data_IF_423442064219
#
_entry.id   IF_423442064219
#
_cell.length_a   1.000
_cell.length_b   1.000
_cell.length_c   1.000
_cell.angle_alpha   90.00
_cell.angle_beta   90.00
_cell.angle_gamma   90.00
#
_symmetry.space_group_name_H-M   'P 1'
#
loop_
_entity.id
_entity.type
_entity.pdbx_description
1 polymer ?
#
# COMPACT_ATOMS: atom_id res chain seq x y z
N UNK A 1 23.58 -15.24 -8.26
CA UNK A 1 21.98 -14.19 -7.57
C UNK A 1 21.36 -14.71 -6.45
N UNK A 2 21.37 -13.75 -5.58
CA UNK A 2 20.37 -14.10 -4.62
C UNK A 2 19.15 -13.15 -5.03
N UNK A 3 18.04 -13.48 -4.78
CA UNK A 3 16.74 -13.32 -5.55
C UNK A 3 15.75 -13.43 -4.13
N UNK A 4 15.46 -11.53 -3.84
CA UNK A 4 14.49 -11.63 -2.43
C UNK A 4 13.24 -10.93 -3.16
N UNK A 5 12.20 -11.78 -2.52
CA UNK A 5 10.62 -11.38 -2.36
C UNK A 5 10.34 -10.14 -1.38
N UNK A 6 9.37 -9.61 -1.59
CA UNK A 6 9.41 -8.56 -0.53
C UNK A 6 7.78 -9.04 0.57
N UNK A 7 7.87 -8.98 1.94
CA UNK A 7 7.17 -9.14 3.19
C UNK A 7 6.86 -7.92 3.84
N UNK A 8 5.68 -7.90 4.53
CA UNK A 8 5.11 -7.02 5.76
C UNK A 8 6.14 -7.22 6.65
N UNK A 9 6.17 -6.93 7.65
CA UNK A 9 6.67 -6.49 9.25
C UNK A 9 5.53 -6.28 9.83
N UNK A 10 5.63 -6.47 11.52
CA UNK A 10 4.26 -5.92 12.36
C UNK A 10 4.15 -4.92 12.73
N UNK A 11 4.58 -3.75 11.67
CA UNK A 11 3.95 -2.31 11.56
C UNK A 11 3.13 -2.36 10.83
N UNK A 12 2.14 -1.39 11.04
CA UNK A 12 0.96 -0.16 10.23
C UNK A 12 1.09 0.55 10.23
N UNK A 13 0.56 1.62 10.06
CA UNK A 13 0.09 3.07 9.49
C UNK A 13 -1.52 2.95 9.39
N UNK A 14 -2.00 3.44 10.55
CA UNK A 14 -3.39 2.97 10.55
C UNK A 14 -3.71 4.70 9.91
N UNK A 15 -5.18 4.26 9.06
CA UNK A 15 -6.24 5.46 8.67
C UNK A 15 -7.70 5.24 9.24
N UNK A 16 -8.20 5.74 9.82
CA UNK A 16 -9.59 5.26 10.28
C UNK A 16 -10.47 5.49 9.38
N UNK A 17 -11.57 5.07 8.99
CA UNK A 17 -12.73 5.66 8.27
C UNK A 17 -13.92 5.37 9.28
N UNK A 18 -14.01 6.56 9.87
CA UNK A 18 -15.14 6.70 10.93
C UNK A 18 -16.54 7.29 10.46
N UNK A 19 -17.28 6.53 10.58
CA UNK A 19 -18.90 6.27 10.28
C UNK A 19 -19.81 6.20 11.25
N UNK A 20 -20.65 7.24 12.10
CA UNK A 20 -21.63 7.12 12.83
C UNK A 20 -20.26 6.55 14.13
N UNK A 21 -21.21 5.56 14.44
CA UNK A 21 -20.32 4.89 15.90
C UNK A 21 -19.30 3.52 15.12
N UNK A 22 -19.37 3.10 13.87
CA UNK A 22 -18.72 2.61 13.28
C UNK A 22 -16.83 2.68 12.89
N UNK A 23 -16.27 1.98 13.03
CA UNK A 23 -14.55 2.35 12.77
C UNK A 23 -14.05 1.21 11.76
N UNK A 24 -13.97 2.10 10.21
CA UNK A 24 -12.93 1.08 9.48
C UNK A 24 -11.93 0.90 8.98
N UNK A 25 -10.91 0.40 9.76
CA UNK A 25 -9.47 0.76 9.50
C UNK A 25 -8.56 0.45 8.15
N UNK A 26 -8.08 1.60 7.76
CA UNK A 26 -7.94 1.34 6.65
C UNK A 26 -5.96 1.80 6.79
N UNK A 27 -5.17 2.13 6.29
CA UNK A 27 -3.88 2.82 6.14
C UNK A 27 -3.81 4.05 5.28
N UNK A 28 -2.66 4.74 5.69
CA UNK A 28 -2.53 6.09 5.20
C UNK A 28 -1.25 6.43 5.83
N UNK A 29 -0.59 7.31 5.08
CA UNK A 29 0.36 8.38 5.02
C UNK A 29 0.51 9.92 5.13
N UNK A 30 -1.25 9.98 5.27
CA UNK A 30 -2.09 11.31 4.83
C UNK A 30 -2.30 11.72 6.56
N UNK A 31 -2.61 13.12 6.46
CA UNK A 31 -3.16 13.59 7.60
C UNK A 31 -4.91 13.44 8.01
N UNK A 32 -5.59 13.41 8.65
CA UNK A 32 -7.07 13.35 8.79
C UNK A 32 -7.78 14.42 8.36
N UNK A 33 -9.05 13.94 7.81
CA UNK A 33 -9.79 15.08 7.45
C UNK A 33 -10.18 16.56 8.60
N UNK A 34 -10.54 17.21 9.08
CA UNK A 34 -10.67 18.29 9.97
C UNK A 34 -11.86 18.30 10.54
N UNK A 35 -13.13 17.57 9.54
CA UNK A 35 -14.31 17.56 10.23
C UNK A 35 -15.12 16.42 9.95
N UNK A 36 -15.94 15.60 10.03
CA UNK A 36 -16.74 14.93 9.46
C UNK A 36 -17.58 15.51 8.52
N UNK A 37 -17.30 14.87 6.82
CA UNK A 37 -17.70 15.71 5.81
C UNK A 37 -18.85 13.86 5.24
N UNK A 38 -19.32 14.46 4.11
CA UNK A 38 -21.03 13.67 3.11
C UNK A 38 -19.61 12.79 2.62
N UNK A 39 -19.72 11.66 2.19
CA UNK A 39 -19.69 10.67 1.16
C UNK A 39 -20.13 10.78 -0.05
N UNK A 40 -19.16 10.57 -1.05
CA UNK A 40 -20.02 10.07 -2.01
C UNK A 40 -19.07 9.33 -2.83
N UNK A 41 -19.95 8.17 -3.88
CA UNK A 41 -18.65 7.05 -4.69
C UNK A 41 -18.55 7.67 -5.79
N UNK A 42 -17.22 8.19 -6.24
CA UNK A 42 -16.67 8.47 -7.59
C UNK A 42 -17.25 7.77 -8.92
N UNK A 43 -18.23 6.81 -8.82
CA UNK A 43 -19.31 6.88 -9.52
C UNK A 43 -20.65 7.63 -10.01
N UNK A 44 -21.03 8.06 -8.84
CA UNK A 44 -22.24 8.79 -8.66
C UNK A 44 -21.65 10.03 -8.73
N UNK A 45 -20.46 10.52 -8.39
CA UNK A 45 -19.79 11.73 -8.26
C UNK A 45 -19.51 11.98 -10.22
N UNK A 46 -19.49 11.23 -11.31
CA UNK A 46 -19.42 11.30 -12.71
C UNK A 46 -20.13 12.86 -13.41
N UNK A 47 -18.87 13.18 -13.55
CA UNK A 47 -19.18 14.48 -14.60
C UNK A 47 -19.81 14.14 -16.10
N UNK A 48 -20.53 15.61 -16.95
CA UNK A 48 -20.82 15.23 -17.49
C UNK A 48 -19.91 14.93 -18.65
N UNK A 49 -20.59 13.96 -19.81
CA UNK A 49 -19.95 13.72 -20.67
C UNK A 49 -18.83 12.32 -20.18
N UNK A 50 -18.64 12.08 -18.88
CA UNK A 50 -18.07 10.54 -18.78
C UNK A 50 -18.56 9.58 -18.50
N UNK A 51 -17.46 8.25 -18.51
CA UNK A 51 -18.35 6.97 -18.45
C UNK A 51 -18.07 7.06 -16.57
N UNK A 52 -19.06 6.75 -16.40
CA UNK A 52 -19.02 6.60 -14.27
C UNK A 52 -17.95 5.29 -14.14
N UNK A 53 -17.24 4.41 -15.21
CA UNK A 53 -16.23 3.54 -14.48
C UNK A 53 -15.09 4.31 -14.57
N UNK A 54 -15.15 5.04 -15.49
CA UNK A 54 -13.84 6.48 -15.61
C UNK A 54 -14.09 7.25 -13.82
N UNK A 55 -15.20 7.44 -13.52
CA UNK A 55 -15.24 8.30 -12.82
C UNK A 55 -15.16 7.70 -11.14
N UNK A 56 -15.29 6.33 -10.89
CA UNK A 56 -15.53 5.13 -9.93
C UNK A 56 -13.64 5.62 -9.77
N UNK A 57 -12.93 5.27 -10.81
CA UNK A 57 -11.57 5.34 -10.95
C UNK A 57 -10.59 6.63 -10.37
N UNK A 58 -11.92 7.43 -10.32
CA UNK A 58 -11.17 8.45 -9.98
C UNK A 58 -9.97 9.55 -10.86
N UNK A 59 -10.31 8.90 -12.47
CA UNK A 59 -9.42 9.23 -13.74
C UNK A 59 -9.25 11.02 -13.68
N UNK A 60 -8.55 11.40 -14.41
CA UNK A 60 -8.87 13.08 -14.37
C UNK A 60 -9.48 13.61 -15.06
N UNK A 61 -10.41 14.68 -14.77
CA UNK A 61 -11.78 15.17 -15.41
C UNK A 61 -12.59 14.37 -14.96
N UNK A 62 -12.98 13.43 -14.75
CA UNK A 62 -14.01 12.22 -14.42
C UNK A 62 -14.89 12.45 -13.68
N UNK A 63 -14.64 13.60 -12.60
CA UNK A 63 -15.49 13.96 -11.22
C UNK A 63 -15.98 15.29 -11.39
N UNK A 64 -17.43 15.27 -11.20
CA UNK A 64 -17.74 16.62 -11.11
C UNK A 64 -17.81 17.97 -9.79
N UNK A 65 -17.21 18.31 -9.74
CA UNK A 65 -16.95 19.59 -8.82
C UNK A 65 -17.85 20.30 -7.94
N UNK A 66 -18.90 20.18 -8.59
CA UNK A 66 -20.51 20.18 -8.12
C UNK A 66 -21.20 19.08 -6.78
N UNK A 67 -20.67 17.70 -7.57
CA UNK A 67 -21.10 16.72 -6.63
C UNK A 67 -20.05 16.69 -4.96
N UNK A 68 -18.52 17.08 -5.66
CA UNK A 68 -17.74 16.28 -5.23
C UNK A 68 -16.71 17.47 -4.17
N UNK A 69 -17.35 18.23 -4.10
CA UNK A 69 -16.87 19.49 -3.22
C UNK A 69 -17.38 19.25 -1.34
N UNK A 70 -16.07 19.57 -0.92
CA UNK A 70 -16.53 19.02 0.63
C UNK A 70 -17.21 18.18 1.10
N UNK A 71 -16.59 16.80 0.25
CA UNK A 71 -16.83 15.36 0.41
C UNK A 71 -16.20 14.43 0.27
N UNK A 72 -16.14 13.49 1.16
CA UNK A 72 -14.98 12.45 0.60
C UNK A 72 -15.52 11.15 -0.13
N UNK A 73 -14.45 11.07 -1.28
CA UNK A 73 -14.99 10.73 -2.49
C UNK A 73 -13.99 8.89 -2.16
N UNK A 74 -15.07 7.99 -2.45
CA UNK A 74 -14.53 6.66 -2.36
C UNK A 74 -14.51 6.16 -3.93
N UNK A 75 -13.03 6.46 -4.26
CA UNK A 75 -12.56 6.07 -5.14
C UNK A 75 -11.86 4.43 -5.86
N UNK A 76 -12.08 3.68 -6.55
CA UNK A 76 -11.24 2.21 -6.39
C UNK A 76 -10.17 2.29 -7.65
N UNK A 77 -9.05 1.59 -6.69
CA UNK A 77 -7.77 1.08 -7.31
C UNK A 77 -7.91 0.18 -8.49
N UNK A 78 -7.10 1.01 -9.71
CA UNK A 78 -6.84 0.42 -10.70
C UNK A 78 -6.94 1.60 -12.13
N UNK A 79 -7.22 1.28 -13.07
CA UNK A 79 -7.19 2.34 -14.46
C UNK A 79 -5.54 3.05 -14.91
N UNK A 80 -5.50 4.24 -15.46
CA UNK A 80 -4.32 4.57 -16.02
C UNK A 80 -3.28 5.52 -15.01
N UNK A 81 -4.23 5.92 -13.61
CA UNK A 81 -3.65 6.38 -12.86
C UNK A 81 -3.57 6.23 -12.03
N UNK A 82 -2.15 6.21 -11.31
CA UNK A 82 -1.67 5.82 -9.76
C UNK A 82 -2.28 6.45 -8.50
N UNK A 83 -2.45 5.11 -7.39
CA UNK A 83 -3.19 5.57 -6.31
C UNK A 83 -3.01 6.99 -5.53
N UNK A 84 -2.07 7.69 -5.42
CA UNK A 84 -1.34 8.56 -5.03
C UNK A 84 -2.10 10.08 -5.89
N UNK A 85 -1.98 9.94 -7.54
CA UNK A 85 -2.86 10.63 -8.50
C UNK A 85 -4.28 10.90 -8.08
N UNK A 86 -5.12 9.39 -8.47
CA UNK A 86 -6.55 9.96 -7.53
C UNK A 86 -6.62 10.89 -6.48
N UNK A 87 -6.07 11.05 -5.74
CA UNK A 87 -6.03 11.83 -4.31
C UNK A 87 -6.09 13.41 -5.08
N UNK A 88 -5.26 13.31 -6.15
CA UNK A 88 -5.13 14.80 -6.57
C UNK A 88 -6.19 15.23 -7.20
N UNK A 89 -7.10 14.11 -8.37
CA UNK A 89 -7.87 14.14 -9.03
C UNK A 89 -9.12 14.74 -7.81
N UNK A 90 -9.27 14.39 -6.32
CA UNK A 90 -10.54 14.25 -5.78
C UNK A 90 -9.80 16.12 -5.19
N UNK A 91 -8.85 15.95 -4.70
CA UNK A 91 -8.39 17.74 -4.60
C UNK A 91 -8.95 18.68 -5.50
N UNK A 92 -8.52 18.52 -6.82
CA UNK A 92 -8.52 19.65 -7.92
C UNK A 92 -10.33 19.40 -8.14
N UNK A 93 -10.82 18.66 -8.18
CA UNK A 93 -12.30 18.78 -8.40
C UNK A 93 -13.03 18.97 -6.27
N UNK A 94 -12.49 19.72 -5.76
CA UNK A 94 -12.73 20.37 -4.09
C UNK A 94 -12.98 19.29 -3.37
N UNK A 95 -12.93 17.59 -3.57
CA UNK A 95 -12.77 17.05 -2.18
C UNK A 95 -12.21 17.14 -0.85
N UNK A 96 -12.89 16.67 0.30
CA UNK A 96 -12.05 17.15 1.18
C UNK A 96 -11.21 15.91 1.55
N UNK A 97 -11.94 15.11 1.27
CA UNK A 97 -10.71 13.33 1.57
C UNK A 97 -11.17 12.49 0.68
N UNK A 98 -10.35 11.51 0.77
CA UNK A 98 -10.65 10.28 -0.40
C UNK A 98 -10.65 8.86 0.52
N UNK A 99 -11.51 7.91 0.54
CA UNK A 99 -11.34 6.35 0.75
C UNK A 99 -10.88 6.06 -0.59
N UNK A 100 -9.91 5.48 -0.52
CA UNK A 100 -9.20 4.74 -2.10
C UNK A 100 -9.26 2.77 -1.45
N UNK A 101 -10.33 2.33 -2.12
CA UNK A 101 -11.11 0.67 -2.46
C UNK A 101 -9.99 -0.01 -2.86
N UNK A 102 -9.50 -0.93 -2.67
CA UNK A 102 -9.16 -2.28 -3.81
C UNK A 102 -10.29 -2.34 -4.26
N UNK A 103 -9.96 -3.03 -5.77
CA UNK A 103 -10.80 -3.58 -6.64
C UNK A 103 -10.82 -5.00 -6.04
N UNK A 104 -11.63 -6.21 -6.17
CA UNK A 104 -11.63 -7.57 -5.63
C UNK A 104 -10.78 -8.14 -6.19
N UNK A 105 -9.87 -8.25 -7.51
CA UNK A 105 -8.75 -8.34 -7.70
C UNK A 105 -7.31 -8.34 -6.80
N UNK A 106 -7.31 -7.16 -6.22
CA UNK A 106 -6.44 -6.45 -5.13
C UNK A 106 -6.17 -7.00 -4.06
N UNK A 107 -7.96 -7.65 -3.52
CA UNK A 107 -8.34 -8.27 -2.37
C UNK A 107 -7.88 -7.24 -0.84
N UNK A 108 -7.23 -7.46 0.21
CA UNK A 108 -6.50 -7.53 1.47
C UNK A 108 -5.16 -6.48 1.06
N UNK A 109 -4.86 -6.29 -0.24
CA UNK A 109 -3.41 -5.42 -0.28
C UNK A 109 -3.77 -4.46 -0.09
N UNK A 110 -3.34 -4.10 1.23
CA UNK A 110 -3.23 -1.94 1.21
C UNK A 110 -2.17 -1.66 2.01
N UNK A 111 -1.38 -0.56 1.03
CA UNK A 111 -0.55 0.21 1.43
C UNK A 111 -0.59 1.15 1.42
N UNK A 112 -0.04 1.88 2.73
CA UNK A 112 0.06 3.24 3.38
C UNK A 112 0.89 4.58 2.03
N UNK A 113 -0.15 5.15 1.65
CA UNK A 113 0.80 6.18 0.58
C UNK A 113 0.69 7.12 1.29
N UNK A 114 1.81 8.77 1.17
CA UNK A 114 1.20 9.97 1.26
C UNK A 114 0.22 10.69 0.57
N UNK A 115 -0.91 10.56 0.29
CA UNK A 115 -2.07 11.38 -0.31
C UNK A 115 -1.99 12.58 0.20
N UNK A 116 -1.80 13.47 -0.58
CA UNK A 116 -1.99 14.97 -0.62
C UNK A 116 -3.13 15.38 -0.12
N UNK A 117 -4.03 15.21 0.02
CA UNK A 117 -5.20 14.97 0.83
C UNK A 117 -5.76 14.04 1.89
N UNK A 118 -6.31 14.22 3.44
CA UNK A 118 -7.07 13.17 4.24
C UNK A 118 -7.03 12.26 3.02
N UNK A 119 -6.64 10.64 3.09
CA UNK A 119 -7.35 9.59 2.23
C UNK A 119 -6.68 8.23 3.31
N UNK A 120 -7.67 7.37 3.40
CA UNK A 120 -7.55 5.99 3.74
C UNK A 120 -7.41 4.72 2.56
N UNK A 121 -6.76 3.94 2.80
CA UNK A 121 -6.57 2.96 1.52
C UNK A 121 -7.18 1.50 2.44
N UNK A 122 -8.33 1.11 1.59
CA UNK A 122 -9.01 0.04 2.60
C UNK A 122 -8.81 -1.20 1.50
N UNK A 123 -9.33 -2.41 1.71
CA UNK A 123 -9.35 -3.50 1.53
C UNK A 123 -10.53 -3.45 0.27
N UNK A 124 -10.41 -4.42 0.15
CA UNK A 124 -12.06 -4.88 -0.90
C UNK A 124 -13.54 -5.01 0.14
N UNK A 125 -13.34 -5.94 0.72
CA UNK A 125 -14.04 -6.18 1.92
C UNK A 125 -14.54 -5.16 2.74
N UNK A 126 -13.49 -4.40 3.19
CA UNK A 126 -13.75 -3.49 4.40
C UNK A 126 -14.32 -1.87 2.68
N UNK A 127 -14.39 -1.70 1.99
CA UNK A 127 -15.05 -0.98 1.14
C UNK A 127 -16.35 -1.39 0.95
N UNK A 128 -16.42 -2.63 0.52
CA UNK A 128 -17.98 -3.37 0.58
C UNK A 128 -18.82 -2.65 2.00
N UNK A 129 -18.40 -2.70 2.58
CA UNK A 129 -19.06 -2.52 4.02
C UNK A 129 -19.15 -0.68 4.03
N UNK A 130 -17.90 -0.43 3.81
CA UNK A 130 -18.27 1.57 3.72
C UNK A 130 -18.76 2.28 2.59
N UNK A 131 -18.92 1.24 1.41
CA UNK A 131 -20.01 1.92 0.53
C UNK A 131 -21.49 1.15 0.83
N UNK A 132 -22.04 0.26 1.73
CA UNK A 132 -23.34 0.18 2.16
C UNK A 132 -23.84 1.82 3.61
N UNK A 133 -22.88 2.47 3.79
CA UNK A 133 -22.88 3.75 4.19
C UNK A 133 -22.38 5.38 3.84
N UNK A 134 -22.13 4.68 1.99
CA UNK A 134 -22.33 6.17 1.51
C UNK A 134 -22.91 7.19 1.53
N UNK A 135 -24.14 7.14 2.38
CA UNK A 135 -25.19 7.99 2.35
C UNK A 135 -24.89 8.98 4.04
N UNK A 136 -24.22 8.41 4.54
CA UNK A 136 -23.84 8.66 5.89
C UNK A 136 -22.77 9.72 6.18
N UNK A 137 -22.29 10.96 6.65
CA UNK A 137 -21.03 11.37 7.42
C UNK A 137 -20.30 10.84 7.14
N UNK A 138 -18.64 10.71 7.53
CA UNK A 138 -17.53 9.80 7.24
C UNK A 138 -16.39 10.91 8.12
N UNK A 139 -15.67 10.40 8.61
CA UNK A 139 -14.43 11.19 9.03
C UNK A 139 -13.41 10.39 8.65
N UNK A 140 -11.76 10.75 8.59
CA UNK A 140 -10.74 10.37 7.88
C UNK A 140 -10.18 10.40 9.22
N UNK A 141 -9.32 9.56 10.27
CA UNK A 141 -8.81 9.44 11.23
C UNK A 141 -7.12 9.00 11.20
N UNK A 142 -6.32 9.49 10.72
CA UNK A 142 -5.13 9.20 10.76
C UNK A 142 -4.36 8.53 12.03
N UNK A 143 -3.93 7.69 12.23
CA UNK A 143 -3.18 7.37 13.45
C UNK A 143 -1.65 7.07 13.87
N UNK A 144 -1.00 7.45 15.18
CA UNK A 144 0.54 6.89 14.75
C UNK A 144 0.53 5.50 14.38
N UNK A 145 1.46 4.75 14.04
CA UNK A 145 2.20 3.93 13.32
C UNK A 145 2.25 2.44 14.71
N UNK A 146 1.06 1.61 14.76
CA UNK A 146 0.93 0.37 14.98
C UNK A 146 2.03 -0.67 15.05
N UNK A 147 2.61 -1.51 16.22
CA UNK A 147 3.39 -2.47 16.20
C UNK A 147 2.69 -3.61 16.43
N UNK A 148 3.30 -4.86 16.20
CA UNK A 148 2.52 -5.85 17.02
C UNK A 148 1.23 -6.50 16.11
N UNK A 149 1.19 -5.94 14.91
CA UNK A 149 -0.20 -6.71 14.29
C UNK A 149 0.61 -8.24 13.37
N UNK A 150 -0.64 -8.86 13.47
CA UNK A 150 -0.83 -10.07 13.15
C UNK A 150 -1.96 -10.77 12.14
N UNK A 151 -0.96 -11.08 11.06
CA UNK A 151 -0.30 -12.42 10.88
C UNK A 151 1.11 -11.46 10.31
N UNK A 152 2.35 -11.61 10.51
CA UNK A 152 3.39 -10.96 10.29
C UNK A 152 4.57 -12.21 10.51
N UNK A 153 5.65 -12.38 9.11
CA UNK A 153 5.31 -11.72 8.26
C UNK A 153 4.43 -12.38 7.08
N UNK A 154 3.85 -11.35 6.35
CA UNK A 154 3.33 -11.93 5.14
C UNK A 154 3.76 -11.37 3.91
N UNK A 155 3.80 -12.80 2.82
CA UNK A 155 4.13 -12.06 1.37
C UNK A 155 3.54 -10.91 0.66
N UNK A 156 3.92 -9.93 0.13
CA UNK A 156 3.42 -8.96 -0.36
C UNK A 156 2.80 -9.20 -1.63
N UNK A 157 1.67 -8.67 -2.13
CA UNK A 157 0.96 -9.19 -2.87
C UNK A 157 1.30 -8.75 -4.35
N UNK A 158 2.27 -7.88 -4.13
CA UNK A 158 2.98 -6.91 -5.61
C UNK A 158 4.57 -7.79 -5.72
N UNK A 159 4.94 -8.88 -4.68
CA UNK A 159 5.65 -9.36 -5.01
C UNK A 159 5.79 -10.60 -6.08
N UNK A 160 6.83 -10.15 -7.21
CA UNK A 160 6.91 -11.45 -8.05
C UNK A 160 7.05 -12.44 -7.49
N UNK A 161 6.45 -13.91 -8.38
CA UNK A 161 6.49 -15.36 -7.79
C UNK A 161 6.91 -16.27 -8.89
N UNK A 162 7.66 -17.31 -8.12
CA UNK A 162 7.79 -18.17 -9.27
C UNK A 162 7.48 -18.73 -10.01
N UNK A 163 7.17 -20.21 -10.92
CA UNK A 163 8.62 -21.07 -10.61
C UNK A 163 9.62 -19.76 -11.77
N UNK A 164 10.73 -20.17 -11.97
CA UNK A 164 11.70 -19.31 -12.61
C UNK A 164 11.70 -20.10 -14.20
N UNK A 165 11.57 -18.98 -14.94
CA UNK A 165 10.69 -18.79 -16.41
C UNK A 165 12.00 -19.75 -17.19
N UNK A 166 13.15 -19.01 -16.62
CA UNK A 166 14.16 -19.84 -17.52
C UNK A 166 14.98 -21.17 -17.36
N UNK A 167 15.03 -21.47 -16.07
CA UNK A 167 15.58 -22.72 -15.50
C UNK A 167 14.36 -23.22 -14.00
N UNK A 168 13.15 -23.84 -14.62
CA UNK A 168 12.54 -23.72 -13.86
C UNK A 168 12.54 -24.96 -12.68
N UNK A 169 13.72 -26.01 -12.46
CA UNK A 169 14.50 -26.65 -11.52
C UNK A 169 15.42 -25.97 -10.49
N UNK A 170 15.23 -24.79 -10.75
CA UNK A 170 15.87 -23.66 -9.48
C UNK A 170 14.64 -22.64 -9.34
N UNK A 171 14.47 -23.44 -7.87
CA UNK A 171 13.36 -22.22 -7.08
C UNK A 171 13.67 -20.70 -7.12
N UNK A 172 12.42 -19.99 -6.82
CA UNK A 172 12.25 -18.85 -7.09
C UNK A 172 11.39 -17.88 -6.42
N UNK A 173 11.21 -16.96 -5.75
CA UNK A 173 12.53 -15.89 -5.01
C UNK A 173 13.26 -17.07 -4.13
N UNK A 174 14.67 -16.49 -3.74
CA UNK A 174 15.18 -17.53 -2.89
C UNK A 174 15.07 -16.84 -0.96
N UNK A 175 14.74 -16.27 -0.85
CA UNK A 175 14.29 -15.58 0.89
C UNK A 175 13.29 -14.29 0.51
N UNK A 176 12.52 -14.19 1.41
CA UNK A 176 11.35 -12.91 1.71
C UNK A 176 12.25 -12.25 2.93
N UNK A 177 12.49 -10.83 2.88
CA UNK A 177 12.58 -9.62 3.50
C UNK A 177 11.80 -8.62 3.88
N UNK A 178 12.04 -7.75 4.90
CA UNK A 178 10.60 -7.16 4.94
C UNK A 178 11.37 -5.85 3.82
N UNK A 179 9.73 -5.60 2.94
CA UNK A 179 9.79 -4.60 2.33
C UNK A 179 8.27 -3.80 1.41
N UNK A 180 7.63 -3.97 2.67
CA UNK A 180 6.51 -3.40 3.06
C UNK A 180 6.58 -2.57 3.84
N UNK A 181 6.33 -0.73 3.69
CA UNK A 181 6.35 0.53 4.35
C UNK A 181 7.51 0.31 5.26
N UNK A 182 8.67 0.30 4.27
CA UNK A 182 9.97 0.65 5.16
C UNK A 182 10.53 2.34 5.14
N UNK A 183 10.80 2.50 6.37
CA UNK A 183 11.24 3.89 6.57
C UNK A 183 12.95 3.97 6.07
N UNK A 184 12.90 5.05 5.05
CA UNK A 184 14.46 4.97 4.76
C UNK A 184 14.53 6.26 4.17
N UNK A 185 15.96 7.06 4.41
CA UNK A 185 16.58 8.40 3.68
C UNK A 185 15.84 8.71 2.99
N UNK A 186 15.82 9.93 2.33
CA UNK A 186 15.07 10.17 1.17
C UNK A 186 15.45 11.76 1.05
N UNK A 187 15.78 12.15 -0.11
CA UNK A 187 16.62 12.98 -1.15
C UNK A 187 16.54 14.35 -0.31
N UNK A 188 14.73 14.82 -0.49
CA UNK A 188 13.90 16.39 -0.35
C UNK A 188 13.87 17.06 -1.65
N UNK A 189 14.75 16.14 -2.64
CA UNK A 189 14.21 17.22 -4.08
C UNK A 189 12.93 16.92 -4.38
N UNK A 190 12.29 15.73 -4.44
CA UNK A 190 11.20 15.21 -5.03
C UNK A 190 10.06 14.94 -3.47
N UNK A 191 8.61 15.05 -4.02
CA UNK A 191 7.77 15.47 -3.01
C UNK A 191 7.64 13.56 -2.53
N UNK A 192 6.68 13.44 -1.15
CA UNK A 192 6.67 12.09 -1.31
C UNK A 192 5.42 11.75 -1.66
N UNK A 193 4.38 12.51 -2.54
CA UNK A 193 3.73 11.83 -3.32
C UNK A 193 4.42 11.73 -4.78
N UNK A 194 5.44 12.21 -4.98
CA UNK A 194 5.69 12.20 -6.65
C UNK A 194 4.91 13.49 -7.31
N UNK A 195 4.04 14.25 -6.82
CA UNK A 195 3.17 14.99 -7.45
C UNK A 195 4.08 15.92 -7.46
N UNK A 196 4.32 16.76 -8.95
CA UNK A 196 4.84 17.94 -9.20
C UNK A 196 3.87 19.14 -7.94
N UNK A 197 2.19 18.87 -7.79
CA UNK A 197 1.55 19.53 -6.92
C UNK A 197 1.56 19.71 -5.84
N UNK A 198 2.45 18.91 -5.04
CA UNK A 198 2.66 18.29 -3.83
C UNK A 198 4.22 19.03 -3.42
N UNK A 199 4.07 20.09 -2.53
CA UNK A 199 5.27 21.04 -2.23
C UNK A 199 5.93 20.51 -0.57
N UNK A 200 5.57 19.58 -0.14
CA UNK A 200 5.97 18.57 1.11
C UNK A 200 7.34 18.04 0.73
N UNK A 201 8.25 18.27 1.46
CA UNK A 201 9.96 17.81 1.57
C UNK A 201 10.14 16.60 2.97
N UNK A 202 10.57 15.95 2.97
CA UNK A 202 10.81 14.48 3.81
C UNK A 202 11.83 14.65 3.96
N UNK A 203 12.89 14.21 4.97
CA UNK A 203 14.23 13.43 5.28
C UNK A 203 14.12 12.12 5.04
N UNK A 204 12.93 11.45 5.54
CA UNK A 204 12.51 10.36 5.66
C UNK A 204 11.14 9.45 4.95
N UNK A 205 11.20 8.16 4.41
CA UNK A 205 9.87 8.03 3.59
C UNK A 205 9.60 6.98 4.32
N UNK A 206 8.41 6.97 3.48
CA UNK A 206 8.04 5.12 4.10
C UNK A 206 7.81 4.71 2.49
N UNK A 207 8.22 3.73 2.20
CA UNK A 207 7.91 3.18 0.46
C UNK A 207 7.84 1.48 0.95
N UNK A 208 7.28 1.08 -0.26
CA UNK A 208 6.91 -0.71 -0.05
C UNK A 208 7.57 -1.14 -1.91
N UNK A 209 8.62 -2.30 -1.92
CA UNK A 209 8.76 -2.69 -2.71
C UNK A 209 9.96 -3.70 -2.68
N UNK A 210 10.45 -4.76 -3.50
CA UNK A 210 11.27 -5.84 -3.50
C UNK A 210 12.45 -5.04 -3.62
N UNK A 211 12.53 -3.70 -3.98
CA UNK A 211 13.93 -2.66 -4.04
C UNK A 211 13.88 -1.93 -3.03
N UNK A 212 12.58 -2.41 -1.38
CA UNK A 212 13.16 -2.52 -0.29
C UNK A 212 13.39 -3.60 0.48
N UNK A 213 13.22 -4.43 0.10
CA UNK A 213 13.60 -5.61 1.02
C UNK A 213 14.79 -6.14 0.06
N UNK A 214 15.50 -5.72 -0.69
CA UNK A 214 17.00 -6.14 -1.37
C UNK A 214 17.92 -5.64 -0.44
N UNK A 215 17.68 -4.12 -0.28
CA UNK A 215 19.03 -3.81 0.92
C UNK A 215 19.37 -4.46 2.40
N UNK A 216 18.03 -5.12 3.00
CA UNK A 216 18.11 -5.42 4.35
C UNK A 216 18.81 -7.44 3.75
N UNK A 217 18.49 -7.83 3.19
CA UNK A 217 19.31 -8.93 2.52
C UNK A 217 20.55 -8.40 2.22
N UNK A 218 21.61 -7.46 1.60
CA UNK A 218 22.51 -7.36 1.12
C UNK A 218 23.40 -6.58 2.29
N UNK A 219 22.20 -5.61 3.45
CA UNK A 219 23.45 -5.67 4.71
C UNK A 219 23.76 -6.95 5.21
N UNK A 220 22.51 -7.54 5.36
CA UNK A 220 23.09 -9.17 6.39
C UNK A 220 24.14 -9.89 5.31
N UNK A 221 24.47 -9.80 4.01
CA UNK A 221 25.15 -10.57 3.17
C UNK A 221 26.40 -9.83 3.59
N UNK A 222 26.32 -8.48 3.83
CA UNK A 222 27.83 -7.39 3.81
C UNK A 222 28.44 -7.75 5.46
N UNK A 223 27.91 -8.19 6.83
CA UNK A 223 27.52 -8.17 7.85
C UNK A 223 28.78 -10.03 7.87
N UNK A 224 28.24 -10.67 7.18
CA UNK A 224 28.38 -12.06 6.96
C UNK A 224 29.67 -12.34 6.48
N UNK A 225 30.21 -10.75 5.61
CA UNK A 225 31.80 -11.17 4.83
C UNK A 225 32.44 -10.43 5.73
N UNK A 226 32.07 -9.37 6.55
CA UNK A 226 32.91 -9.04 7.48
C UNK A 226 33.51 -9.94 8.57
N UNK A 227 32.76 -10.51 9.12
CA UNK A 227 32.74 -11.58 10.00
C UNK A 227 33.02 -12.77 9.86
N UNK A 228 33.06 -13.44 8.47
CA UNK A 228 33.51 -14.24 7.62
C UNK A 228 34.53 -14.16 6.66
N UNK A 229 35.51 -13.36 6.71
CA UNK A 229 36.40 -12.63 5.57
C UNK A 229 36.58 -14.16 4.18
N UNK A 230 36.59 -15.03 4.46
CA UNK A 230 37.17 -16.43 3.92
C UNK A 230 35.83 -17.36 2.97
N UNK A 231 34.54 -16.51 3.49
CA UNK A 231 33.59 -17.45 2.99
C UNK A 231 33.04 -16.90 1.46
N UNK A 232 33.04 -17.23 0.59
CA UNK A 232 32.92 -17.37 -0.52
C UNK A 232 30.97 -16.64 -0.76
N UNK A 233 30.57 -15.99 -2.09
CA UNK A 233 29.17 -15.69 -1.98
C UNK A 233 28.50 -16.52 -2.16
N UNK A 234 28.93 -18.27 -2.18
CA UNK A 234 27.85 -19.22 -2.01
C UNK A 234 27.47 -19.70 -0.52
N UNK A 235 28.44 -19.56 0.19
CA UNK A 235 28.89 -20.00 1.63
C UNK A 235 27.61 -18.67 1.78
N UNK A 236 27.74 -17.52 1.99
CA UNK A 236 27.07 -16.56 2.26
C UNK A 236 25.76 -17.01 1.99
N UNK A 237 25.12 -17.07 1.14
CA UNK A 237 23.76 -17.43 0.12
C UNK A 237 23.45 -18.63 0.89
N UNK A 238 23.91 -19.74 1.01
CA UNK A 238 23.43 -20.73 2.04
C UNK A 238 23.34 -20.50 3.04
N UNK A 239 24.47 -19.97 4.21
CA UNK A 239 23.90 -19.62 5.47
C UNK A 239 22.55 -18.97 5.05
N UNK A 240 22.31 -17.41 4.58
CA UNK A 240 21.52 -16.91 4.51
C UNK A 240 19.79 -17.71 4.22
N UNK A 241 20.15 -18.52 3.35
CA UNK A 241 18.70 -19.28 2.79
C UNK A 241 18.70 -20.82 4.46
N UNK A 242 19.56 -21.74 4.48
CA UNK A 242 19.59 -22.41 5.50
C UNK A 242 19.42 -22.00 7.08
N UNK A 243 18.84 -21.15 7.20
CA UNK A 243 18.66 -19.89 8.62
C UNK A 243 17.91 -19.02 8.56
N UNK A 244 17.12 -19.07 7.27
CA UNK A 244 15.90 -18.32 7.13
C UNK A 244 14.57 -18.96 7.86
N UNK A 245 13.89 -18.06 8.90
CA UNK A 245 12.56 -18.34 9.57
C UNK A 245 11.57 -18.28 8.64
N UNK A 246 10.59 -19.67 8.93
CA UNK A 246 9.88 -19.87 8.28
C UNK A 246 8.51 -19.31 8.35
N UNK A 247 8.74 -17.96 8.92
CA UNK A 247 7.59 -16.95 8.01
C UNK A 247 6.87 -16.64 8.81
N UNK A 248 6.73 -16.79 10.57
CA UNK A 248 5.68 -16.36 11.37
C UNK A 248 6.29 -17.31 13.06
N UNK A 249 5.91 -16.55 14.04
CA UNK A 249 6.30 -16.83 15.43
C UNK A 249 5.52 -18.42 15.92
N UNK A 250 4.82 -19.04 15.38
CA UNK A 250 4.81 -20.39 15.35
C UNK A 250 4.48 -21.42 14.55
N UNK A 251 5.15 -22.33 13.94
CA UNK A 251 4.82 -23.25 12.61
C UNK A 251 3.79 -23.20 11.78
N UNK A 252 3.46 -22.11 10.85
CA UNK A 252 2.20 -21.70 9.95
C UNK A 252 3.16 -20.85 8.59
N UNK A 253 2.59 -21.61 8.01
CA UNK A 253 3.50 -21.02 6.40
C UNK A 253 3.07 -19.61 6.07
N UNK A 254 3.47 -19.03 6.15
CA UNK A 254 3.20 -17.22 6.23
C UNK A 254 2.30 -17.17 4.93
N UNK A 255 1.08 -16.58 5.64
CA UNK A 255 -0.11 -16.65 4.53
C UNK A 255 0.10 -16.05 3.38
N UNK A 256 -0.40 -16.51 2.40
CA UNK A 256 -0.67 -15.67 1.03
C UNK A 256 -1.76 -13.98 1.12
N UNK A 257 -1.21 -13.22 0.74
CA UNK A 257 -2.77 -11.93 1.00
C UNK A 257 -3.96 -12.60 -0.16
N UNK A 258 -4.87 -12.64 -0.29
CA UNK A 258 -5.57 -13.10 -1.31
C UNK A 258 -5.78 -12.34 -2.64
N UNK A 259 -5.14 -13.02 -3.43
CA UNK A 259 -4.89 -12.62 -5.11
C UNK A 259 -5.31 -13.92 -5.25
N UNK A 260 -6.49 -14.18 -6.37
CA UNK A 260 -6.96 -15.08 -7.39
C UNK A 260 -5.99 -16.02 -7.71
N UNK A 261 -6.17 -17.17 -8.15
CA UNK A 261 -5.42 -18.01 -8.68
C UNK A 261 -4.81 -17.37 -10.05
N UNK A 262 -3.58 -17.40 -10.20
CA UNK A 262 -3.22 -16.98 -11.83
C UNK A 262 -3.34 -18.67 -12.65
N UNK A 263 -4.14 -18.29 -13.51
CA UNK A 263 -4.23 -18.91 -14.78
C UNK A 263 -2.77 -19.49 -15.10
#
# INVERSE_FOLDING_TARGET
MLTVGASTMDRIFPADVVIGTKTITGQSLSSSTDQPCAMISGEKANAAGQSPANSSLCLPGSLDPAKVSGKIVVCTRGGANGRVAKGQVVKDAGGAGMVLCNAAVSGDNVIADPHIIPAAHCSYSKCQEILSYIQSMGEIRARDAELGVKPSPVMAAFSSRGPNTITPQILKPDIIAPGVSVIAAYSQEVSPSGLASDGRRVAYMVESGTSMSCPHVAGIAGLLRAKYPKWNPNMIYSAIMTTAGSGTRRAVPPRRSATARAT
#
